data_IF_584863423463
#
_entry.id   IF_584863423463
#
_cell.length_a   1.000
_cell.length_b   1.000
_cell.length_c   1.000
_cell.angle_alpha   90.00
_cell.angle_beta   90.00
_cell.angle_gamma   90.00
#
_symmetry.space_group_name_H-M   'P 1'
#
loop_
_entity.id
_entity.type
_entity.pdbx_description
1 polymer ?
#
# COMPACT_ATOMS: atom_id res chain seq x y z
N UNK A 1 -16.40 15.00 70.14
CA UNK A 1 -16.95 13.85 68.99
C UNK A 1 -16.85 14.89 67.32
N UNK A 2 -15.78 15.76 67.48
CA UNK A 2 -15.81 16.20 66.29
C UNK A 2 -14.23 15.97 65.21
N UNK A 3 -14.46 14.30 65.56
CA UNK A 3 -13.34 14.50 64.81
C UNK A 3 -13.48 13.65 63.44
N UNK A 4 -14.72 12.97 63.01
CA UNK A 4 -15.28 12.27 62.39
C UNK A 4 -15.65 12.77 60.59
N UNK A 5 -15.49 14.09 60.60
CA UNK A 5 -16.39 15.20 59.70
C UNK A 5 -14.85 15.57 58.58
N UNK A 6 -14.33 15.48 59.22
CA UNK A 6 -12.62 16.23 58.04
C UNK A 6 -12.47 15.26 57.38
N UNK A 7 -12.48 13.78 57.62
CA UNK A 7 -11.64 12.73 56.71
C UNK A 7 -13.06 12.17 55.70
N UNK A 8 -14.39 13.10 55.80
CA UNK A 8 -15.41 12.94 54.59
C UNK A 8 -14.93 13.64 53.69
N UNK A 9 -14.62 15.26 54.30
CA UNK A 9 -14.55 16.14 52.85
C UNK A 9 -13.05 15.52 52.05
N UNK A 10 -12.16 15.06 52.49
CA UNK A 10 -10.91 14.35 52.32
C UNK A 10 -11.04 13.31 51.34
N UNK A 11 -12.07 12.55 51.73
CA UNK A 11 -12.23 11.50 50.44
C UNK A 11 -13.31 11.88 49.79
N UNK A 12 -13.94 12.22 49.69
CA UNK A 12 -15.07 13.46 48.44
C UNK A 12 -14.01 14.14 47.33
N UNK A 13 -12.96 14.55 47.74
CA UNK A 13 -11.67 15.41 47.10
C UNK A 13 -11.02 14.66 46.33
N UNK A 14 -10.24 12.89 46.88
CA UNK A 14 -10.25 11.92 45.93
C UNK A 14 -10.49 11.54 45.21
N UNK A 15 -12.02 11.41 45.08
CA UNK A 15 -13.16 10.75 44.37
C UNK A 15 -13.22 12.00 43.03
N UNK A 16 -13.10 13.07 43.18
CA UNK A 16 -13.17 13.89 41.90
C UNK A 16 -11.98 13.70 41.04
N UNK A 17 -10.57 13.71 41.71
CA UNK A 17 -9.41 13.61 40.86
C UNK A 17 -9.13 12.57 39.71
N UNK A 18 -10.48 11.40 40.02
CA UNK A 18 -10.40 9.97 39.31
C UNK A 18 -10.73 9.92 37.85
N UNK A 19 -11.76 11.48 37.68
CA UNK A 19 -12.41 11.52 36.39
C UNK A 19 -12.19 12.48 35.57
N UNK A 20 -10.35 12.43 35.94
CA UNK A 20 -9.67 13.75 34.43
C UNK A 20 -8.39 12.94 34.07
N UNK A 21 -9.14 11.96 33.62
CA UNK A 21 -8.09 10.51 33.21
C UNK A 21 -8.64 9.76 32.45
N UNK A 22 -9.33 10.62 31.49
CA UNK A 22 -10.18 9.79 30.09
C UNK A 22 -10.41 11.01 29.48
N UNK A 23 -9.26 11.22 28.72
CA UNK A 23 -9.31 12.13 27.36
C UNK A 23 -9.23 11.02 26.28
N UNK A 24 -9.99 10.54 25.31
CA UNK A 24 -9.63 9.50 24.58
C UNK A 24 -9.09 10.48 22.91
N UNK A 25 -8.09 11.44 23.20
CA UNK A 25 -7.28 12.36 22.52
C UNK A 25 -6.71 11.71 21.07
N UNK A 26 -6.13 10.53 21.54
CA UNK A 26 -5.24 9.72 20.74
C UNK A 26 -5.92 9.16 18.91
N UNK A 27 -6.93 9.07 18.79
CA UNK A 27 -7.96 8.51 17.79
C UNK A 27 -7.42 9.47 16.50
N UNK A 28 -7.62 10.62 16.87
CA UNK A 28 -7.79 11.17 15.38
C UNK A 28 -5.84 11.74 14.84
N UNK A 29 -4.77 11.21 16.11
CA UNK A 29 -3.62 11.79 15.33
C UNK A 29 -3.35 10.53 14.79
N UNK A 30 -4.01 9.26 14.78
CA UNK A 30 -3.36 8.01 13.93
C UNK A 30 -3.90 8.02 12.66
N UNK A 31 -5.02 8.58 12.63
CA UNK A 31 -5.82 8.63 10.82
C UNK A 31 -4.64 9.87 10.16
N UNK A 32 -4.23 10.88 10.68
CA UNK A 32 -3.67 11.45 9.90
C UNK A 32 -1.77 11.48 9.91
N UNK A 33 -1.65 10.68 10.71
CA UNK A 33 -0.33 10.51 9.92
C UNK A 33 -0.41 8.91 9.66
N UNK A 34 -1.40 8.28 9.58
CA UNK A 34 -1.39 6.72 8.24
C UNK A 34 -1.73 7.49 7.37
N UNK A 35 -2.64 8.67 6.83
CA UNK A 35 -2.77 9.22 5.76
C UNK A 35 -1.60 9.68 4.68
N UNK A 36 -0.67 10.23 5.54
CA UNK A 36 0.61 11.01 5.24
C UNK A 36 1.85 9.74 4.79
N UNK A 37 1.58 9.39 5.50
CA UNK A 37 2.85 7.93 5.64
C UNK A 37 2.09 7.08 4.33
N UNK A 38 1.29 7.25 3.92
CA UNK A 38 0.29 6.07 2.85
C UNK A 38 1.01 7.45 0.91
N UNK A 39 0.57 8.62 1.37
CA UNK A 39 0.66 9.66 0.48
C UNK A 39 2.30 9.32 0.37
N UNK A 40 2.74 9.34 1.08
CA UNK A 40 4.54 9.49 1.01
C UNK A 40 4.93 7.66 0.23
N UNK A 41 3.95 7.09 0.62
CA UNK A 41 4.86 5.84 0.05
C UNK A 41 4.04 5.65 -1.36
N UNK A 42 2.92 5.99 -1.55
CA UNK A 42 2.70 6.36 -3.15
C UNK A 42 3.52 7.24 -4.12
N UNK A 43 4.30 8.28 -3.35
CA UNK A 43 4.56 8.73 -4.14
C UNK A 43 6.50 8.11 -3.86
N UNK A 44 6.95 7.67 -3.29
CA UNK A 44 8.25 7.19 -3.59
C UNK A 44 7.80 5.53 -4.50
N UNK A 45 6.88 5.07 -4.14
CA UNK A 45 6.25 3.96 -5.70
C UNK A 45 6.85 4.46 -6.61
N UNK A 46 6.13 5.68 -6.79
CA UNK A 46 5.87 6.26 -7.90
C UNK A 46 7.13 6.30 -8.85
N UNK A 47 8.14 7.87 -7.57
CA UNK A 47 9.52 8.04 -8.16
C UNK A 47 10.16 6.71 -8.52
N UNK A 48 10.14 5.84 -7.86
CA UNK A 48 10.89 4.41 -7.78
C UNK A 48 10.29 3.63 -9.70
N UNK A 49 9.19 4.01 -10.03
CA UNK A 49 8.93 3.63 -11.32
C UNK A 49 8.99 4.45 -12.17
N UNK A 50 9.28 5.79 -11.69
CA UNK A 50 9.74 6.46 -13.17
C UNK A 50 11.19 6.34 -13.57
N UNK A 51 12.40 6.07 -12.20
CA UNK A 51 13.81 6.14 -12.47
C UNK A 51 13.98 4.63 -13.39
N UNK A 52 13.11 3.70 -13.15
CA UNK A 52 13.38 2.08 -13.74
C UNK A 52 12.97 2.64 -15.14
N UNK A 53 14.30 2.07 -16.16
CA UNK A 53 14.43 1.95 -17.64
C UNK A 53 13.19 0.64 -18.37
N UNK A 54 12.97 -0.17 -17.83
CA UNK A 54 12.21 -1.03 -18.08
C UNK A 54 10.93 -1.18 -17.80
N UNK A 55 10.75 0.15 -17.37
CA UNK A 55 9.01 0.29 -16.33
C UNK A 55 8.32 1.56 -17.22
N UNK A 56 7.55 1.88 -18.01
CA UNK A 56 6.99 2.90 -18.26
C UNK A 56 6.02 3.43 -17.59
N UNK A 57 7.05 4.22 -16.05
CA UNK A 57 5.77 4.49 -14.99
C UNK A 57 4.62 5.55 -15.03
N UNK A 58 4.67 6.63 -16.41
CA UNK A 58 3.71 7.09 -16.88
C UNK A 58 2.11 6.36 -17.25
N UNK A 59 2.53 5.19 -17.24
CA UNK A 59 1.22 4.65 -17.76
C UNK A 59 0.54 3.98 -16.39
N UNK A 60 1.30 4.26 -15.52
CA UNK A 60 1.27 3.53 -14.01
C UNK A 60 0.62 4.35 -13.05
N UNK A 61 -0.41 4.33 -12.52
CA UNK A 61 -1.12 5.34 -11.20
C UNK A 61 -1.00 4.46 -9.97
N UNK A 62 -0.47 5.13 -9.24
CA UNK A 62 -0.50 4.37 -8.11
C UNK A 62 -1.06 5.14 -6.73
N UNK A 63 -1.58 4.13 -5.95
CA UNK A 63 -2.40 4.15 -4.52
C UNK A 63 -1.81 3.77 -3.54
N UNK A 64 -1.98 4.08 -2.50
CA UNK A 64 -1.61 3.77 -1.35
C UNK A 64 -2.58 3.69 -0.13
N UNK A 65 -2.88 2.41 0.73
CA UNK A 65 -3.75 2.93 1.90
C UNK A 65 -3.34 2.13 2.94
N UNK A 66 -2.92 1.86 3.81
CA UNK A 66 -2.48 1.41 4.95
C UNK A 66 -1.13 0.39 5.05
N UNK A 67 -0.67 0.81 3.68
CA UNK A 67 0.80 0.35 3.80
C UNK A 67 0.73 -0.69 2.27
N UNK A 68 -0.72 -0.65 2.04
CA UNK A 68 -1.09 -1.72 0.64
C UNK A 68 -1.05 -0.58 -0.42
N UNK A 69 -0.07 -1.01 -1.59
CA UNK A 69 0.14 -0.35 -2.88
C UNK A 69 -0.70 -0.91 -3.18
N UNK A 70 -1.91 -0.11 -4.89
CA UNK A 70 -2.69 -0.47 -5.64
C UNK A 70 -1.75 0.19 -7.23
N UNK A 71 -1.60 -0.78 -7.83
CA UNK A 71 -1.23 -0.39 -8.92
C UNK A 71 -2.14 -0.37 -10.62
N UNK A 72 -2.70 0.53 -11.37
CA UNK A 72 -3.31 0.70 -11.50
C UNK A 72 -3.18 1.03 -13.69
N UNK A 73 -3.33 0.79 -14.09
CA UNK A 73 -2.79 1.23 -15.40
C UNK A 73 -2.44 0.26 -16.77
N UNK A 74 -1.65 1.06 -17.57
CA UNK A 74 -1.69 -0.08 -18.82
C UNK A 74 -0.10 -0.40 -18.73
N UNK A 75 0.37 -1.62 -19.23
CA UNK A 75 1.93 -1.35 -19.54
C UNK A 75 1.90 -2.49 -20.91
N UNK A 76 3.33 -2.36 -21.84
CA UNK A 76 3.14 -2.42 -22.54
C UNK A 76 3.71 -4.26 -22.50
N UNK A 77 3.99 -4.71 -21.85
CA UNK A 77 4.52 -6.20 -21.19
C UNK A 77 3.48 -7.29 -19.99
N UNK A 78 4.08 -8.32 -19.88
CA UNK A 78 3.74 -8.78 -18.97
C UNK A 78 5.14 -8.49 -17.87
N UNK A 79 6.24 -9.13 -18.24
CA UNK A 79 7.37 -8.42 -17.76
C UNK A 79 7.19 -6.88 -17.14
N UNK A 80 6.24 -6.50 -17.68
CA UNK A 80 6.53 -4.82 -17.24
C UNK A 80 6.03 -4.80 -16.23
N UNK A 81 5.26 -5.46 -16.10
CA UNK A 81 3.89 -5.14 -14.92
C UNK A 81 4.41 -6.20 -13.57
N UNK A 82 5.54 -7.09 -13.82
CA UNK A 82 5.94 -7.65 -12.84
C UNK A 82 7.13 -7.16 -12.67
N UNK A 83 7.93 -6.48 -13.16
CA UNK A 83 8.42 -5.52 -12.74
C UNK A 83 8.37 -4.75 -11.75
N UNK A 84 7.67 -3.70 -12.59
CA UNK A 84 6.32 -2.93 -11.90
C UNK A 84 6.11 -3.19 -10.04
N UNK A 85 5.48 -4.60 -9.83
CA UNK A 85 5.11 -5.45 -9.00
C UNK A 85 6.38 -5.41 -7.73
N UNK A 86 7.45 -5.94 -8.42
CA UNK A 86 8.58 -5.67 -7.46
C UNK A 86 9.45 -4.74 -6.93
N UNK A 87 9.54 -3.55 -8.11
CA UNK A 87 10.10 -2.26 -7.61
C UNK A 87 9.03 -1.68 -6.32
N UNK A 88 7.65 -1.79 -6.50
CA UNK A 88 6.80 -1.41 -5.55
C UNK A 88 6.80 -2.42 -4.27
N UNK A 89 7.14 -3.37 -4.45
CA UNK A 89 7.61 -4.43 -2.78
C UNK A 89 8.79 -3.93 -2.17
N UNK A 90 9.46 -3.27 -3.07
CA UNK A 90 10.96 -2.84 -2.71
C UNK A 90 10.63 -1.69 -2.00
N UNK A 91 10.38 -0.99 -2.06
CA UNK A 91 9.73 0.89 -1.22
C UNK A 91 9.54 0.06 0.26
N UNK A 92 9.93 1.13 1.02
CA UNK A 92 10.20 0.96 2.38
C UNK A 92 9.05 1.47 2.85
N UNK A 93 8.09 0.66 3.63
CA UNK A 93 6.77 1.09 4.11
C UNK A 93 5.50 0.54 3.44
N UNK A 94 5.74 -0.60 2.38
CA UNK A 94 5.08 -1.03 1.62
C UNK A 94 4.65 -2.71 2.23
N UNK A 95 3.42 -2.94 2.59
CA UNK A 95 2.97 -4.00 3.01
C UNK A 95 2.87 -5.32 2.61
N UNK A 96 1.59 -4.71 0.78
CA UNK A 96 1.42 -5.63 0.12
C UNK A 96 1.48 -4.53 -1.05
N UNK A 97 1.41 -5.33 -2.34
CA UNK A 97 0.91 -4.37 -3.86
C UNK A 97 0.05 -5.24 -4.38
N UNK A 98 -1.04 -4.93 -4.67
CA UNK A 98 -2.12 -5.06 -5.73
C UNK A 98 -2.13 -4.80 -7.05
N UNK A 99 -1.63 -5.71 -7.63
CA UNK A 99 -1.24 -5.41 -9.19
C UNK A 99 -2.49 -6.07 -10.21
N UNK A 100 -3.30 -4.60 -10.54
CA UNK A 100 -4.29 -4.55 -11.36
C UNK A 100 -4.28 -3.53 -12.84
N UNK A 101 -2.78 -3.95 -13.01
CA UNK A 101 -2.11 -3.42 -14.46
C UNK A 101 -2.73 -4.42 -15.71
N UNK A 102 -2.73 -3.98 -16.84
CA UNK A 102 -3.62 -4.07 -17.79
C UNK A 102 -2.27 -4.41 -18.88
N UNK A 103 -2.26 -5.46 -19.60
CA UNK A 103 -1.12 -5.77 -20.32
C UNK A 103 -1.80 -5.11 -22.18
N UNK A 104 -1.19 -3.64 -22.49
CA UNK A 104 -2.12 -3.55 -23.82
C UNK A 104 -1.35 -4.53 -24.68
N UNK A 105 -2.76 -5.45 -25.35
CA UNK A 105 -2.62 -6.53 -26.18
C UNK A 105 -2.31 -5.66 -27.84
N UNK A 106 -1.43 -4.61 -28.24
CA UNK A 106 -1.11 -4.22 -29.43
C UNK A 106 -0.39 -5.53 -30.01
N UNK A 107 -0.51 -6.61 -30.54
CA UNK A 107 -0.08 -7.23 -31.49
C UNK A 107 -0.24 -8.73 -30.78
N UNK A 108 -1.01 -9.64 -31.03
CA UNK A 108 -0.31 -11.14 -30.52
C UNK A 108 0.49 -11.27 -30.67
N UNK A 109 2.28 -11.30 -30.35
CA UNK A 109 3.45 -12.11 -30.51
C UNK A 109 2.89 -12.96 -31.21
N UNK A 110 3.36 -13.98 -32.94
CA UNK A 110 2.45 -14.90 -32.85
C UNK A 110 3.37 -16.06 -31.82
N UNK A 111 2.85 -16.72 -31.06
CA UNK A 111 3.10 -17.82 -30.88
C UNK A 111 3.78 -18.55 -31.41
N UNK A 112 5.29 -18.81 -31.25
CA UNK A 112 5.86 -19.82 -31.70
C UNK A 112 6.01 -20.76 -32.08
N UNK A 113 5.56 -21.10 -33.65
CA UNK A 113 5.19 -21.98 -34.25
C UNK A 113 6.31 -22.67 -34.36
N UNK A 114 6.01 -23.61 -33.18
CA UNK A 114 6.36 -25.10 -33.23
C UNK A 114 6.07 -25.85 -34.53
N UNK A 115 7.45 -25.67 -35.30
CA UNK A 115 6.87 -26.36 -37.04
C UNK A 115 7.59 -27.61 -36.55
N UNK A 116 6.25 -28.52 -36.39
CA UNK A 116 6.15 -30.30 -36.63
C UNK A 116 6.07 -30.00 -37.73
N UNK A 117 7.42 -30.25 -38.58
CA UNK A 117 7.56 -30.58 -39.45
C UNK A 117 7.64 -32.47 -39.53
N UNK A 118 6.11 -32.70 -39.88
CA UNK A 118 5.77 -33.97 -39.99
C UNK A 118 6.00 -34.32 -41.67
N UNK A 119 7.62 -35.05 -41.73
CA UNK A 119 8.18 -34.96 -43.23
C UNK A 119 7.18 -36.63 -43.70
N UNK A 120 6.05 -36.07 -44.93
CA UNK A 120 5.66 -37.16 -45.35
C UNK A 120 6.60 -37.45 -46.20
N UNK A 121 7.12 -38.62 -46.31
CA UNK A 121 7.76 -39.44 -47.09
C UNK A 121 6.93 -40.05 -48.31
N UNK A 122 5.82 -39.87 -48.94
CA UNK A 122 5.61 -40.03 -50.36
C UNK A 122 6.24 -40.61 -51.27
N UNK A 123 6.58 -42.07 -51.53
CA UNK A 123 6.73 -42.89 -52.96
C UNK A 123 6.49 -42.47 -54.16
#
# INVERSE_FOLDING_TARGET
>A
MTRRTRNLGMVLCLLCAAMIAGCPGDRMSQSTTEVVDDSLIANKVTLALYSDKEVNGRGIKVESAQGVVELTGVVASAAEAQRAMQIAQQVKGVKAVHNRLRVHEGHPEPASRTSSNTGKTQQ
#
